data_IF_136814303639
#
_entry.id   IF_136814303639
#
_cell.length_a   1.000
_cell.length_b   1.000
_cell.length_c   1.000
_cell.angle_alpha   90.00
_cell.angle_beta   90.00
_cell.angle_gamma   90.00
#
_symmetry.space_group_name_H-M   'P 1'
#
loop_
_entity.id
_entity.type
_entity.pdbx_description
1 polymer ?
#
# COMPACT_ATOMS: atom_id res chain seq x y z
N UNK A 1 0.90 0.06 -14.89
CA UNK A 1 0.07 -1.28 -15.46
C UNK A 1 -1.02 -0.75 -15.12
N UNK A 2 -2.14 -1.36 -15.97
CA UNK A 2 -3.34 -1.08 -15.92
C UNK A 2 -3.83 -1.45 -14.32
N UNK A 3 -3.29 -2.64 -14.05
CA UNK A 3 -3.77 -3.17 -12.58
C UNK A 3 -3.56 -1.39 -11.39
N UNK A 4 -2.59 -1.34 -11.36
CA UNK A 4 -2.39 0.25 -10.58
C UNK A 4 -3.54 1.41 -10.96
N UNK A 5 -4.19 1.48 -12.23
CA UNK A 5 -4.84 2.17 -13.08
C UNK A 5 -6.55 1.84 -12.53
N UNK A 6 -7.11 0.61 -12.37
CA UNK A 6 -7.98 0.05 -11.40
C UNK A 6 -8.40 0.49 -10.33
N UNK A 7 -7.10 -0.26 -9.47
CA UNK A 7 -6.82 0.31 -7.78
C UNK A 7 -7.13 1.87 -7.51
N UNK A 8 -6.26 2.55 -8.28
CA UNK A 8 -6.20 3.69 -7.81
C UNK A 8 -7.66 4.82 -8.31
N UNK A 9 -8.60 4.22 -9.00
CA UNK A 9 -9.33 4.73 -8.99
C UNK A 9 -10.47 4.12 -7.99
N UNK A 10 -10.76 2.91 -8.18
CA UNK A 10 -11.46 1.85 -7.59
C UNK A 10 -11.08 2.24 -5.81
N UNK A 11 -10.18 2.52 -5.75
CA UNK A 11 -9.96 2.49 -4.35
C UNK A 11 -10.35 3.94 -3.56
N UNK A 12 -10.08 5.25 -4.86
CA UNK A 12 -10.22 6.87 -4.26
C UNK A 12 -11.88 6.62 -4.06
N UNK A 13 -12.79 6.13 -5.31
CA UNK A 13 -14.10 5.93 -5.13
C UNK A 13 -14.56 5.70 -3.98
N UNK A 14 -14.36 4.47 -2.93
CA UNK A 14 -14.74 3.97 -2.15
C UNK A 14 -14.34 4.26 -0.88
N UNK A 15 -13.06 4.83 -0.90
CA UNK A 15 -12.49 5.90 0.17
C UNK A 15 -13.03 6.72 0.36
N UNK A 16 -13.80 7.62 -0.84
CA UNK A 16 -13.85 8.92 -0.70
C UNK A 16 -13.38 10.29 -0.62
N UNK A 17 -11.95 9.46 -1.96
CA UNK A 17 -10.81 10.33 -1.25
C UNK A 17 -10.51 10.93 -3.04
N UNK A 18 -10.53 11.80 -2.98
CA UNK A 18 -11.29 12.68 -4.87
C UNK A 18 -10.38 12.33 -5.65
N UNK A 19 -10.71 12.62 -6.86
CA UNK A 19 -10.34 12.76 -8.42
C UNK A 19 -8.67 11.87 -7.86
N UNK A 20 -8.49 10.86 -8.58
CA UNK A 20 -7.70 10.33 -9.60
C UNK A 20 -6.62 11.04 -10.05
N UNK A 21 -6.52 9.97 -11.33
CA UNK A 21 -6.23 10.77 -12.37
C UNK A 21 -7.00 10.22 -13.57
N UNK A 22 -6.47 10.58 -15.48
CA UNK A 22 -7.12 10.21 -16.29
C UNK A 22 -6.96 9.05 -16.95
N UNK A 23 -6.79 7.92 -16.57
CA UNK A 23 -6.25 6.65 -17.05
C UNK A 23 -6.68 6.44 -18.98
N UNK A 24 -8.34 7.12 -19.06
CA UNK A 24 -8.51 7.31 -20.18
C UNK A 24 -7.81 8.25 -21.72
N UNK A 25 -7.50 9.18 -20.74
CA UNK A 25 -6.36 10.12 -21.57
C UNK A 25 -5.03 9.25 -21.95
N UNK A 26 -4.66 8.96 -20.84
CA UNK A 26 -3.20 8.10 -20.82
C UNK A 26 -3.04 7.03 -22.15
N UNK A 27 -4.45 6.28 -22.03
CA UNK A 27 -4.40 4.91 -22.90
C UNK A 27 -5.01 5.26 -24.67
N UNK A 28 -5.44 6.65 -24.43
CA UNK A 28 -5.91 7.40 -25.77
C UNK A 28 -4.49 7.93 -26.98
N UNK A 29 -3.37 7.77 -25.69
CA UNK A 29 -2.21 9.15 -25.84
C UNK A 29 -1.24 7.91 -25.95
N UNK A 30 -1.18 6.34 -25.95
CA UNK A 30 -0.33 5.90 -25.76
C UNK A 30 0.26 4.98 -27.49
N UNK A 31 1.19 4.44 -27.70
CA UNK A 31 1.76 3.94 -28.95
C UNK A 31 2.73 3.26 -28.64
N UNK A 32 2.56 1.92 -29.67
CA UNK A 32 4.01 1.07 -29.46
C UNK A 32 5.17 1.87 -30.51
N UNK A 33 6.56 1.93 -29.91
CA UNK A 33 7.71 2.48 -30.43
C UNK A 33 9.06 1.73 -30.11
N UNK A 34 9.82 1.10 -30.92
CA UNK A 34 10.58 0.42 -30.79
C UNK A 34 10.39 -0.76 -29.89
N UNK A 35 9.06 -1.32 -30.00
CA UNK A 35 9.13 -2.42 -29.12
C UNK A 35 8.65 -2.11 -27.26
N UNK A 36 8.42 -0.73 -27.18
CA UNK A 36 8.08 0.12 -25.80
C UNK A 36 6.93 1.00 -26.01
N UNK A 37 5.72 0.24 -25.04
CA UNK A 37 4.85 1.05 -25.06
C UNK A 37 5.10 2.59 -24.36
N UNK A 38 4.83 3.65 -25.63
CA UNK A 38 5.18 5.09 -25.18
C UNK A 38 3.98 5.88 -25.44
N UNK A 39 4.40 6.64 -24.26
CA UNK A 39 2.66 8.14 -23.99
C UNK A 39 3.19 9.63 -24.67
N UNK A 40 2.10 10.19 -24.96
CA UNK A 40 2.12 11.25 -25.62
C UNK A 40 2.89 12.22 -24.72
N UNK A 41 3.97 13.15 -24.60
CA UNK A 41 5.08 14.46 -23.91
C UNK A 41 4.01 14.61 -23.18
N UNK A 42 2.67 15.44 -24.08
CA UNK A 42 1.49 16.30 -23.17
C UNK A 42 0.66 15.48 -21.93
N UNK A 43 0.80 14.01 -21.57
CA UNK A 43 0.35 13.24 -20.46
C UNK A 43 1.20 13.02 -19.34
N UNK A 44 2.90 13.81 -19.34
CA UNK A 44 3.21 14.19 -18.65
C UNK A 44 2.56 14.51 -16.81
N UNK A 45 1.81 15.43 -16.79
CA UNK A 45 1.07 16.22 -16.01
C UNK A 45 0.22 14.88 -15.16
N UNK A 46 -0.62 13.83 -16.18
CA UNK A 46 -1.35 12.80 -15.82
C UNK A 46 -0.59 11.68 -14.79
N UNK A 47 0.58 11.29 -15.42
CA UNK A 47 1.22 10.71 -15.11
C UNK A 47 1.69 10.94 -13.63
N UNK A 48 2.33 12.29 -13.28
CA UNK A 48 2.43 12.67 -12.13
C UNK A 48 1.10 12.83 -11.20
N UNK A 49 0.03 12.90 -11.51
CA UNK A 49 -1.39 12.76 -10.88
C UNK A 49 -0.81 11.53 -10.43
N UNK A 50 -1.20 10.95 -11.36
CA UNK A 50 -1.57 9.04 -11.20
C UNK A 50 -0.41 8.61 -9.72
N UNK A 51 0.68 8.98 -9.74
CA UNK A 51 1.76 9.13 -8.29
C UNK A 51 1.34 9.83 -7.68
N UNK A 52 1.55 10.69 -7.61
CA UNK A 52 0.86 11.58 -6.38
C UNK A 52 -0.67 10.78 -5.88
N UNK A 53 -1.57 10.36 -6.63
CA UNK A 53 -2.49 9.50 -5.99
C UNK A 53 -2.55 8.32 -5.27
N UNK A 54 -1.37 8.10 -5.59
CA UNK A 54 -0.41 6.86 -5.24
C UNK A 54 -0.18 6.55 -4.04
N UNK A 55 1.02 8.23 -3.91
CA UNK A 55 1.24 8.39 -2.53
C UNK A 55 0.63 8.86 -1.68
N UNK A 56 -0.68 9.63 -1.92
CA UNK A 56 -2.30 9.82 -1.20
C UNK A 56 -2.46 8.40 -0.61
N UNK A 57 -3.02 7.63 -1.55
CA UNK A 57 -3.59 6.06 -1.08
C UNK A 57 -2.66 5.66 0.26
N UNK A 58 -1.48 5.24 -0.36
CA UNK A 58 -0.69 4.63 0.87
C UNK A 58 -0.89 5.29 2.13
N UNK A 59 -0.55 6.46 1.93
CA UNK A 59 -0.45 7.60 3.44
C UNK A 59 -1.77 7.75 4.10
N UNK A 60 -3.12 7.87 3.55
CA UNK A 60 -4.03 8.42 4.40
C UNK A 60 -5.25 6.86 4.21
N UNK A 61 -4.72 5.59 3.85
CA UNK A 61 -5.72 4.36 3.63
C UNK A 61 -4.87 2.98 3.98
N UNK A 62 -3.67 2.85 2.71
CA UNK A 62 -3.19 1.27 3.10
C UNK A 62 -2.27 1.47 4.05
N UNK A 63 -1.40 2.16 4.41
CA UNK A 63 -0.66 2.50 5.67
C UNK A 63 -0.82 3.73 6.91
N UNK A 64 -2.60 3.88 6.80
CA UNK A 64 -2.89 4.44 8.09
C UNK A 64 -2.56 3.69 9.26
N UNK A 65 -1.85 4.47 10.52
CA UNK A 65 -1.49 3.68 11.70
C UNK A 65 -2.61 2.86 12.47
N UNK A 66 -3.65 2.95 12.10
CA UNK A 66 -4.39 1.95 12.80
C UNK A 66 -4.37 0.57 12.19
N UNK A 67 -4.47 0.86 10.12
CA UNK A 67 -4.10 -0.25 9.59
C UNK A 67 -3.48 -1.05 9.82
N UNK A 68 -2.08 -0.62 9.82
CA UNK A 68 -0.91 -1.04 9.97
C UNK A 68 -0.79 -1.47 11.73
N UNK A 69 -1.19 -1.52 12.56
CA UNK A 69 -1.74 -1.88 14.08
C UNK A 69 -2.57 -3.11 13.77
N UNK A 70 -3.80 -2.94 12.98
CA UNK A 70 -4.56 -4.46 12.70
C UNK A 70 -3.63 -5.37 11.95
N UNK A 71 -2.85 -4.89 10.92
CA UNK A 71 -2.12 -6.19 10.16
C UNK A 71 -0.89 -7.30 11.11
N UNK A 72 -0.37 -5.68 12.50
CA UNK A 72 0.22 -6.29 12.70
C UNK A 72 -0.09 -7.86 14.00
N UNK A 73 -1.00 -7.00 14.51
CA UNK A 73 -2.45 -8.15 15.41
C UNK A 73 -2.52 -9.29 14.74
N UNK A 74 -3.27 -9.63 13.58
CA UNK A 74 -3.52 -10.58 12.86
C UNK A 74 -2.60 -11.24 12.85
N UNK A 75 -0.97 -10.55 12.34
CA UNK A 75 -0.02 -11.34 11.44
C UNK A 75 0.53 -12.30 13.12
N UNK A 76 0.54 -11.71 14.64
CA UNK A 76 0.62 -12.35 15.65
C UNK A 76 -0.73 -13.09 15.83
N UNK A 77 -1.69 -13.25 15.54
CA UNK A 77 -2.51 -14.49 15.54
C UNK A 77 -2.35 -15.21 14.50
N UNK A 78 -2.26 -15.14 13.75
CA UNK A 78 -1.88 -16.23 12.74
C UNK A 78 -0.85 -16.86 12.98
N UNK A 79 0.69 -16.50 13.78
CA UNK A 79 1.62 -16.98 13.87
C UNK A 79 1.16 -18.00 15.34
N UNK A 80 0.70 -17.76 16.20
CA UNK A 80 -0.04 -18.28 17.02
C UNK A 80 -0.72 -19.57 17.13
N UNK A 81 -2.13 -18.98 15.58
CA UNK A 81 -3.01 -20.27 15.39
C UNK A 81 -2.28 -21.48 14.22
N UNK A 82 -1.02 -21.22 13.61
CA UNK A 82 -0.60 -21.77 12.96
C UNK A 82 -0.39 -23.30 13.05
N UNK A 83 0.85 -23.25 14.43
CA UNK A 83 0.56 -24.63 15.20
C UNK A 83 -0.25 -25.55 15.08
N UNK A 84 -1.99 -25.06 14.90
CA UNK A 84 -2.96 -26.19 15.10
C UNK A 84 -3.64 -25.97 13.60
N UNK A 85 -3.76 -24.81 13.19
CA UNK A 85 -4.50 -24.60 12.13
C UNK A 85 -4.02 -25.13 10.93
N UNK A 86 -2.27 -25.33 10.67
CA UNK A 86 -1.34 -25.29 9.55
C UNK A 86 -1.62 -24.25 8.88
N UNK A 87 -1.47 -22.99 8.97
CA UNK A 87 -1.98 -21.12 8.16
C UNK A 87 -0.89 -21.55 7.16
N UNK A 88 0.07 -21.69 7.53
CA UNK A 88 1.28 -21.39 6.35
C UNK A 88 1.38 -22.66 5.17
N UNK A 89 1.13 -23.36 5.75
CA UNK A 89 1.57 -25.30 4.73
C UNK A 89 0.16 -24.65 4.11
N UNK A 90 -0.77 -24.32 4.34
CA UNK A 90 -2.14 -23.94 3.25
C UNK A 90 -1.90 -23.32 2.05
N UNK A 91 -0.74 -22.76 1.39
CA UNK A 91 -0.43 -22.26 0.91
C UNK A 91 0.02 -22.93 -0.68
N UNK A 92 0.63 -24.31 0.22
CA UNK A 92 1.73 -25.18 -1.06
C UNK A 92 0.45 -26.21 -1.35
N UNK A 93 -0.66 -26.29 -1.37
CA UNK A 93 -1.62 -26.86 -1.80
C UNK A 93 -2.92 -26.04 -2.44
N UNK A 94 -2.83 -25.74 -4.01
CA UNK A 94 -3.74 -24.74 -4.09
C UNK A 94 -5.66 -25.33 -4.05
N UNK A 95 -5.72 -26.19 -4.20
CA UNK A 95 -7.24 -27.22 -3.56
C UNK A 95 -7.77 -26.32 -2.22
N UNK A 96 -6.81 -26.25 -1.05
CA UNK A 96 -6.78 -26.32 -0.03
C UNK A 96 -7.23 -24.79 0.28
N UNK A 97 -5.80 -24.00 -0.75
CA UNK A 97 -5.79 -22.57 -0.87
C UNK A 97 -6.70 -21.68 -1.14
N UNK A 98 -7.60 -22.38 -2.29
CA UNK A 98 -8.79 -21.92 -2.45
C UNK A 98 -9.79 -21.53 -1.39
N UNK A 99 -10.03 -22.54 -0.73
CA UNK A 99 -11.05 -22.58 0.66
C UNK A 99 -10.06 -21.28 1.66
N UNK A 100 -8.89 -20.90 1.71
CA UNK A 100 -8.42 -20.36 2.46
C UNK A 100 -8.85 -18.76 2.44
N UNK A 101 -9.75 -18.37 3.01
CA UNK A 101 -10.30 -16.73 2.85
C UNK A 101 -10.76 -16.57 4.37
N UNK A 102 -11.06 -14.27 4.51
CA UNK A 102 -11.38 -14.61 5.33
C UNK A 102 -12.32 -15.14 7.07
N UNK A 103 -12.40 -16.32 6.06
CA UNK A 103 -13.65 -16.93 7.65
C UNK A 103 -12.55 -17.29 8.29
N UNK A 104 -11.17 -17.74 7.99
CA UNK A 104 -10.51 -18.29 9.20
C UNK A 104 -10.44 -17.35 10.42
N UNK A 105 -10.91 -16.15 10.46
CA UNK A 105 -10.93 -15.18 11.29
C UNK A 105 -12.38 -15.75 12.12
N UNK A 106 -13.60 -15.97 11.77
CA UNK A 106 -14.49 -17.05 12.64
C UNK A 106 -14.01 -18.56 13.00
N UNK A 107 -13.07 -19.12 11.97
CA UNK A 107 -12.84 -20.39 12.60
C UNK A 107 -12.25 -20.13 13.97
N UNK A 108 -10.68 -19.30 14.13
CA UNK A 108 -10.33 -19.00 15.31
C UNK A 108 -11.06 -18.99 16.54
N UNK A 109 -12.32 -17.85 16.37
CA UNK A 109 -13.22 -17.42 17.31
C UNK A 109 -14.22 -18.39 17.88
N UNK A 110 -14.70 -19.57 16.89
CA UNK A 110 -15.80 -19.85 17.07
C UNK A 110 -15.36 -21.19 18.38
N UNK A 111 -13.91 -21.88 17.75
CA UNK A 111 -13.11 -23.08 18.70
C UNK A 111 -12.62 -22.36 20.12
N UNK A 112 -13.75 -22.00 21.21
CA UNK A 112 -13.58 -20.80 22.39
C UNK A 112 -12.42 -22.33 23.43
N UNK A 113 -12.79 -23.78 22.96
CA UNK A 113 -12.26 -24.66 24.00
C UNK A 113 -11.17 -24.88 23.50
N UNK A 114 -10.26 -25.04 22.28
CA UNK A 114 -9.59 -25.14 22.00
C UNK A 114 -8.14 -24.35 22.75
N UNK A 115 -7.49 -25.39 23.63
CA UNK A 115 -6.39 -24.20 24.34
C UNK A 115 -5.07 -23.90 23.45
N UNK A 116 -5.02 -24.65 21.90
CA UNK A 116 -3.81 -23.65 21.29
C UNK A 116 -4.05 -22.88 20.54
N UNK A 117 -5.55 -22.96 20.58
CA UNK A 117 -6.42 -21.43 19.68
C UNK A 117 -6.52 -20.01 21.07
N UNK A 118 -6.14 -20.35 22.04
CA UNK A 118 -6.40 -18.90 22.63
C UNK A 118 -5.37 -18.32 22.92
N UNK A 119 -4.09 -17.97 22.60
CA UNK A 119 -3.07 -16.63 21.90
C UNK A 119 -3.65 -16.08 21.06
N UNK A 120 -3.82 -16.65 19.39
CA UNK A 120 -4.85 -16.44 18.30
C UNK A 120 -6.28 -15.46 18.90
N UNK A 121 -6.90 -16.23 19.52
CA UNK A 121 -8.58 -15.47 20.07
C UNK A 121 -8.06 -14.19 20.82
N UNK A 122 -7.14 -14.54 21.85
CA UNK A 122 -6.86 -13.23 22.45
C UNK A 122 -6.35 -11.87 21.42
N UNK A 123 -5.51 -11.87 21.01
CA UNK A 123 -4.85 -11.34 19.59
C UNK A 123 -6.04 -10.59 18.76
N UNK A 124 -7.08 -11.75 18.22
CA UNK A 124 -8.28 -11.34 17.84
C UNK A 124 -9.30 -10.31 18.80
N UNK A 125 -9.36 -10.61 20.29
CA UNK A 125 -9.83 -10.08 20.64
C UNK A 125 -9.27 -8.93 21.12
N UNK A 126 -8.15 -8.26 20.86
CA UNK A 126 -7.55 -6.94 21.10
C UNK A 126 -8.03 -6.41 19.84
N UNK A 127 -8.25 -6.59 18.99
CA UNK A 127 -8.28 -6.02 17.78
C UNK A 127 -10.19 -5.25 17.94
N UNK A 128 -10.90 -6.36 18.16
CA UNK A 128 -12.44 -6.66 18.14
C UNK A 128 -12.56 -5.26 19.19
N UNK A 129 -12.52 -5.36 20.74
CA UNK A 129 -12.20 -4.29 21.13
C UNK A 129 -11.63 -3.03 21.11
N UNK A 130 -11.00 -3.05 20.40
CA UNK A 130 -9.62 -1.96 20.04
C UNK A 130 -9.01 -1.72 21.33
N UNK A 131 -7.79 -3.02 22.03
CA UNK A 131 -7.47 -2.66 22.66
C UNK A 131 -6.20 -1.77 23.21
N UNK A 132 -5.64 -1.28 21.74
CA UNK A 132 -4.87 -0.44 21.74
C UNK A 132 -5.13 1.22 21.37
N UNK A 133 -4.47 2.07 21.69
CA UNK A 133 -4.66 3.70 21.70
C UNK A 133 -2.63 3.77 21.42
N UNK A 134 -3.16 5.19 19.83
CA UNK A 134 -2.20 5.36 19.44
C UNK A 134 -1.30 6.62 20.27
N UNK A 135 -0.05 6.56 20.47
CA UNK A 135 0.54 7.57 21.45
C UNK A 135 1.92 8.26 20.34
N UNK A 136 1.86 9.12 20.15
CA UNK A 136 2.85 10.62 19.81
C UNK A 136 4.20 10.27 20.00
N UNK A 137 4.22 10.43 21.45
CA UNK A 137 5.61 10.11 21.57
C UNK A 137 6.18 9.45 23.02
N UNK A 138 6.53 8.15 22.76
CA UNK A 138 6.95 7.24 23.99
C UNK A 138 8.41 6.65 23.61
N UNK A 139 9.17 6.42 25.04
CA UNK A 139 9.86 5.74 24.99
C UNK A 139 9.63 3.85 25.07
N UNK A 140 10.68 3.67 24.36
CA UNK A 140 9.80 1.66 24.59
C UNK A 140 9.64 1.25 25.62
N UNK A 141 8.67 0.80 26.39
CA UNK A 141 8.21 0.27 26.94
C UNK A 141 7.87 -0.83 26.93
N UNK A 142 7.55 -2.35 28.12
CA UNK A 142 7.26 -3.03 28.06
C UNK A 142 5.50 -3.30 27.61
N UNK A 143 5.28 -4.09 26.42
CA UNK A 143 4.05 -4.28 26.05
C UNK A 143 3.18 -2.97 24.77
N UNK A 144 4.19 -2.35 24.39
CA UNK A 144 4.20 -1.23 23.49
C UNK A 144 4.42 -1.96 22.03
N UNK A 145 3.52 -1.27 21.14
CA UNK A 145 3.40 -1.76 19.73
C UNK A 145 4.15 -0.78 19.05
N UNK A 146 5.19 -0.80 17.96
CA UNK A 146 5.79 0.20 17.29
C UNK A 146 5.20 -0.35 15.64
N UNK A 147 4.74 0.33 14.83
CA UNK A 147 4.32 0.06 13.24
C UNK A 147 4.76 0.81 12.23
N UNK A 148 6.08 0.47 11.96
CA UNK A 148 7.11 1.29 10.55
C UNK A 148 5.83 1.49 8.82
N UNK A 149 5.66 2.78 8.55
CA UNK A 149 5.28 2.33 7.11
C UNK A 149 6.50 3.52 6.32
N UNK A 150 6.57 2.76 5.33
CA UNK A 150 7.37 3.29 4.21
C UNK A 150 6.83 3.75 3.10
N UNK A 151 6.34 4.74 2.36
CA UNK A 151 5.39 5.49 2.00
C UNK A 151 6.55 6.10 0.71
N UNK A 152 6.10 5.47 -0.78
CA UNK A 152 6.58 6.51 -1.61
C UNK A 152 5.87 6.45 -3.20
N UNK A 153 6.08 6.95 -4.34
CA UNK A 153 5.25 7.28 -5.40
C UNK A 153 5.75 6.22 -6.46
N UNK A 154 5.90 5.64 -5.73
CA UNK A 154 5.89 4.18 -6.72
C UNK A 154 7.74 3.55 -7.18
N UNK A 155 8.53 4.41 -6.98
CA UNK A 155 9.91 4.06 -7.59
C UNK A 155 11.07 4.09 -6.16
N UNK A 156 10.83 3.90 -5.04
CA UNK A 156 11.32 3.59 -3.81
C UNK A 156 11.67 5.60 -3.25
N UNK A 157 13.49 5.72 -3.39
CA UNK A 157 13.32 7.30 -3.18
C UNK A 157 13.41 7.71 -4.56
N UNK A 158 13.77 6.96 -5.72
CA UNK A 158 13.63 7.70 -6.86
C UNK A 158 12.43 8.35 -7.87
N UNK A 159 12.34 9.06 -9.07
CA UNK A 159 11.39 9.84 -8.99
C UNK A 159 10.70 8.97 -10.11
N UNK A 160 9.81 8.32 -9.81
CA UNK A 160 8.71 7.58 -11.06
C UNK A 160 8.50 8.12 -12.62
N UNK A 161 8.83 9.09 -12.69
CA UNK A 161 8.48 9.69 -14.09
C UNK A 161 9.87 9.57 -14.91
N UNK A 162 11.02 9.03 -14.47
CA UNK A 162 12.10 9.33 -15.12
C UNK A 162 12.25 8.03 -16.37
N UNK A 163 11.25 6.95 -16.16
CA UNK A 163 11.49 5.75 -16.43
C UNK A 163 10.21 5.61 -17.12
N UNK A 164 9.42 6.30 -17.60
CA UNK A 164 8.25 6.76 -18.02
C UNK A 164 8.72 6.74 -19.55
N UNK A 165 8.59 6.13 -20.53
CA UNK A 165 9.06 6.56 -22.24
C UNK A 165 7.54 7.29 -22.86
N UNK A 166 8.37 8.51 -22.88
CA UNK A 166 7.50 9.26 -24.02
C UNK A 166 7.82 9.12 -25.46
N UNK A 167 6.56 10.25 -26.26
CA UNK A 167 6.99 10.51 -27.45
C UNK A 167 6.53 12.21 -27.86
N UNK A 168 6.68 12.85 -28.66
CA UNK A 168 6.33 14.05 -29.62
C UNK A 168 5.54 13.61 -30.49
N UNK A 169 4.91 15.03 -31.30
CA UNK A 169 4.05 15.30 -32.07
C UNK A 169 4.95 14.77 -33.45
N UNK A 170 6.36 15.68 -32.67
CA UNK A 170 7.00 16.14 -34.35
C UNK A 170 8.43 15.25 -34.62
N UNK A 171 8.83 14.69 -33.59
CA UNK A 171 9.95 14.08 -32.94
C UNK A 171 9.64 12.58 -33.56
N UNK A 172 10.43 12.00 -34.15
CA UNK A 172 10.78 10.69 -34.50
C UNK A 172 11.52 9.67 -33.49
N UNK A 173 10.64 8.52 -32.65
CA UNK A 173 11.22 7.88 -31.43
C UNK A 173 10.67 8.03 -30.06
N UNK A 174 11.39 6.97 -29.30
CA UNK A 174 10.94 7.51 -27.81
C UNK A 174 11.85 8.60 -27.40
N UNK A 175 11.39 9.23 -25.83
CA UNK A 175 12.41 10.18 -25.35
C UNK A 175 11.57 10.16 -23.64
N UNK A 176 12.63 9.72 -22.97
CA UNK A 176 12.74 9.86 -21.46
C UNK A 176 12.80 10.92 -20.71
N UNK A 177 12.37 11.86 -19.72
CA UNK A 177 12.64 12.91 -19.06
C UNK A 177 13.40 12.40 -18.14
N UNK A 178 14.84 12.37 -18.48
CA UNK A 178 16.09 12.40 -17.06
C UNK A 178 16.02 12.88 -17.04
N UNK A 179 16.92 13.70 -15.53
CA UNK A 179 17.75 14.74 -15.30
C UNK A 179 18.98 15.22 -16.17
N UNK A 180 18.82 14.43 -16.56
CA UNK A 180 20.68 14.62 -17.63
C UNK A 180 19.77 14.69 -18.86
N UNK A 181 18.97 14.72 -19.46
CA UNK A 181 18.30 15.16 -20.96
C UNK A 181 17.42 16.24 -21.64
N UNK A 182 17.89 17.07 -22.09
CA UNK A 182 17.30 18.06 -22.85
C UNK A 182 15.71 19.36 -22.12
N UNK A 183 15.45 18.90 -21.00
CA UNK A 183 14.44 19.51 -19.76
C UNK A 183 14.84 18.91 -18.40
N UNK A 184 14.56 19.61 -17.59
CA UNK A 184 14.55 19.19 -16.28
C UNK A 184 13.05 18.69 -15.49
N UNK A 185 12.85 17.78 -15.23
CA UNK A 185 11.69 17.27 -14.42
C UNK A 185 10.81 18.82 -13.96
N UNK A 186 11.82 19.59 -12.79
CA UNK A 186 11.40 20.60 -12.29
C UNK A 186 10.91 21.51 -12.78
N UNK A 187 11.75 21.91 -14.25
CA UNK A 187 11.08 23.15 -15.14
C UNK A 187 9.88 23.34 -15.64
N UNK A 188 9.06 21.77 -15.61
CA UNK A 188 8.00 21.82 -16.50
C UNK A 188 6.80 20.98 -15.14
N UNK A 189 7.15 20.83 -14.14
CA UNK A 189 6.53 20.51 -12.94
C UNK A 189 6.92 20.58 -11.04
N UNK A 190 6.12 21.42 -10.46
CA UNK A 190 6.01 21.50 -8.82
C UNK A 190 6.58 20.04 -8.04
N UNK A 191 7.81 19.66 -8.46
CA UNK A 191 8.43 18.43 -7.89
C UNK A 191 8.00 18.16 -6.12
N UNK A 192 8.08 17.63 -5.42
CA UNK A 192 8.37 17.47 -3.95
C UNK A 192 10.47 17.38 -4.33
N UNK A 193 10.80 17.40 -3.53
CA UNK A 193 12.61 17.41 -3.11
C UNK A 193 12.66 15.52 -2.69
N UNK A 194 11.67 15.15 -2.20
CA UNK A 194 11.71 14.11 -1.64
C UNK A 194 10.69 12.97 -1.88
N UNK A 195 10.63 11.84 -2.66
CA UNK A 195 9.62 10.71 -3.45
C UNK A 195 9.19 9.42 -2.41
N UNK A 196 10.24 9.85 -1.43
CA UNK A 196 10.06 8.49 0.08
C UNK A 196 9.40 9.40 1.44
N UNK A 197 9.21 8.73 1.89
CA UNK A 197 8.54 9.17 3.59
C UNK A 197 8.68 7.78 4.32
N UNK A 198 9.20 7.91 5.68
CA UNK A 198 9.07 6.89 6.22
C UNK A 198 8.62 7.52 7.27
N UNK A 199 7.49 6.97 8.07
CA UNK A 199 6.93 6.93 9.60
C UNK A 199 6.95 6.04 10.60
N UNK A 200 7.49 6.01 11.83
CA UNK A 200 7.07 4.99 12.57
C UNK A 200 5.93 5.54 13.53
N UNK A 201 5.11 4.57 13.31
CA UNK A 201 3.95 5.12 14.68
C UNK A 201 4.03 3.91 16.41
N UNK A 202 3.20 4.80 17.16
CA UNK A 202 3.64 3.54 18.35
C UNK A 202 2.20 3.45 19.00
N UNK A 203 1.87 3.02 19.40
CA UNK A 203 0.58 2.62 20.33
C UNK A 203 0.88 1.80 21.52
N UNK A 204 0.16 1.75 22.64
CA UNK A 204 0.35 0.98 24.18
C UNK A 204 -1.23 1.04 23.88
N UNK A 205 -1.39 -0.30 24.87
CA UNK A 205 -2.44 -1.08 25.62
C UNK A 205 -3.10 -0.63 26.23
N UNK A 206 -4.35 -0.10 26.15
CA UNK A 206 -5.00 0.58 27.14
C UNK A 206 -5.15 0.23 28.86
N UNK A 207 -4.96 0.63 29.49
CA UNK A 207 -5.21 -0.08 31.08
C UNK A 207 -6.81 -0.56 31.25
N UNK A 208 -7.06 -1.69 31.76
CA UNK A 208 -8.22 -2.06 32.01
C UNK A 208 -9.60 -1.29 32.66
N UNK A 209 -8.90 -0.16 33.52
CA UNK A 209 -9.81 0.59 33.84
C UNK A 209 -10.13 1.92 32.78
N UNK A 210 -9.98 1.94 31.44
CA UNK A 210 -10.38 3.51 30.88
C UNK A 210 -11.82 2.99 29.68
#
# INVERSE_FOLDING_TARGET
>A
DVDKWDYLARDSHFLGIGKSFDHERIMKMSKVIDGEICYRDKTLDNFYDMFYSRYRLHKTAYQHKTVLLFNKLLGEAFKSADKHLKIFEKVDDMEIFTYFTDSIFEEILKDKNNEDLKEARNKLKDIIYRSYKYKRDGKKQDGEIFCDASINYGAGEGNPLEIIPFYNKLESGSLKYTSTKRVRLEEMLLLPKKFCLNIRYHFEKKSENA
#
